data_IF_326792251799
#
_entry.id   IF_326792251799
#
_cell.length_a   1.000
_cell.length_b   1.000
_cell.length_c   1.000
_cell.angle_alpha   90.00
_cell.angle_beta   90.00
_cell.angle_gamma   90.00
#
_symmetry.space_group_name_H-M   'P 1'
#
loop_
_entity.id
_entity.type
_entity.pdbx_description
1 polymer ?
#
# COMPACT_ATOMS: atom_id res chain seq x y z
N UNK A 1 0.51 -23.66 -9.12
CA UNK A 1 0.09 -23.07 -7.88
C UNK A 1 0.05 -21.64 -7.64
N UNK A 2 -0.72 -20.81 -6.52
CA UNK A 2 -0.96 -19.43 -6.40
C UNK A 2 0.61 -18.71 -5.57
N UNK A 3 1.16 -17.52 -5.85
CA UNK A 3 2.20 -17.61 -4.94
C UNK A 3 2.03 -16.44 -4.36
N UNK A 4 2.17 -16.04 -3.32
CA UNK A 4 2.10 -14.98 -2.47
C UNK A 4 3.31 -14.00 -2.91
N UNK A 5 3.11 -12.73 -2.77
CA UNK A 5 3.71 -11.64 -2.82
C UNK A 5 4.08 -10.53 -2.21
N UNK A 6 4.93 -10.45 -0.95
CA UNK A 6 5.55 -9.36 -0.40
C UNK A 6 5.85 -7.97 -0.68
N UNK A 7 5.25 -6.88 -1.03
CA UNK A 7 5.48 -5.97 -1.23
C UNK A 7 6.54 -5.20 -0.25
N UNK A 8 7.94 -4.69 -1.08
CA UNK A 8 8.36 -4.01 -0.03
C UNK A 8 9.33 -3.37 -0.62
N UNK A 9 10.03 -2.37 0.02
CA UNK A 9 11.03 -0.85 -0.02
C UNK A 9 12.42 -1.70 -0.08
N UNK A 10 13.08 -0.59 -0.52
CA UNK A 10 14.53 0.12 -0.73
C UNK A 10 14.99 1.10 -0.22
N UNK A 11 14.32 1.74 0.84
CA UNK A 11 14.52 2.96 1.66
C UNK A 11 15.08 2.93 3.03
N UNK A 12 15.71 3.83 3.20
CA UNK A 12 15.89 4.40 5.10
C UNK A 12 14.72 4.51 5.77
N UNK A 13 13.44 4.23 4.99
CA UNK A 13 12.11 4.91 5.88
C UNK A 13 11.59 3.67 6.70
N UNK A 14 11.94 3.71 8.09
CA UNK A 14 11.43 2.68 8.59
C UNK A 14 9.97 2.61 8.72
N UNK A 15 8.95 3.56 8.19
CA UNK A 15 7.26 3.56 7.86
C UNK A 15 7.09 2.47 7.18
N UNK A 16 8.38 1.89 5.82
CA UNK A 16 8.12 1.81 4.89
C UNK A 16 8.10 0.34 5.01
N UNK A 17 9.22 -0.44 5.87
CA UNK A 17 8.99 -1.84 6.55
C UNK A 17 7.99 -2.09 7.35
N UNK A 18 7.29 -1.25 7.95
CA UNK A 18 6.12 -0.83 8.94
C UNK A 18 5.00 -1.44 8.29
N UNK A 19 4.67 -1.24 6.50
CA UNK A 19 3.97 -1.32 5.84
C UNK A 19 3.77 -2.83 5.15
N UNK A 20 5.14 -3.40 5.63
CA UNK A 20 5.39 -4.59 4.51
C UNK A 20 5.26 -5.64 5.88
N UNK A 21 5.74 -5.39 7.17
CA UNK A 21 5.17 -6.19 8.10
C UNK A 21 3.76 -6.03 8.12
N UNK A 22 2.99 -5.09 7.97
CA UNK A 22 1.53 -5.29 8.15
C UNK A 22 0.82 -5.69 6.72
N UNK A 23 1.26 -5.62 5.48
CA UNK A 23 0.83 -6.82 5.05
C UNK A 23 1.19 -8.31 4.91
N UNK A 24 2.30 -8.53 5.99
CA UNK A 24 2.65 -9.80 5.93
C UNK A 24 2.19 -10.64 6.83
N UNK A 25 1.48 -10.51 7.69
CA UNK A 25 0.56 -11.00 8.64
C UNK A 25 -0.97 -11.70 8.03
N UNK A 26 -0.98 -11.32 6.92
CA UNK A 26 -2.35 -11.52 6.01
C UNK A 26 -2.12 -12.80 4.98
N UNK A 27 -0.51 -12.90 5.04
CA UNK A 27 -0.26 -13.75 3.72
C UNK A 27 0.34 -15.47 4.49
N UNK A 28 -0.75 -16.44 3.84
CA UNK A 28 -0.01 -17.87 4.82
C UNK A 28 1.42 -17.61 4.24
N UNK A 29 1.80 -17.14 3.34
CA UNK A 29 3.52 -17.36 3.10
C UNK A 29 3.89 -16.15 2.24
N UNK A 30 5.72 -15.92 2.38
CA UNK A 30 5.64 -15.34 1.26
C UNK A 30 6.69 -15.83 0.41
N UNK A 31 6.22 -16.00 -0.73
CA UNK A 31 6.58 -16.45 -1.93
C UNK A 31 7.51 -15.75 -2.74
N UNK A 32 7.58 -14.57 -2.81
CA UNK A 32 7.92 -13.75 -3.78
C UNK A 32 8.14 -12.31 -3.22
N UNK A 33 9.17 -11.71 -3.08
CA UNK A 33 9.47 -10.35 -2.90
C UNK A 33 9.25 -9.38 -3.84
N UNK A 34 8.84 -8.34 -3.61
CA UNK A 34 8.17 -7.28 -5.00
C UNK A 34 8.59 -5.89 -4.72
N UNK A 35 10.08 -5.57 -5.26
CA UNK A 35 9.88 -4.10 -4.82
C UNK A 35 9.41 -3.21 -5.57
N UNK A 36 8.41 -2.42 -4.42
CA UNK A 36 7.29 -1.67 -5.06
C UNK A 36 7.84 -0.71 -6.23
N UNK A 37 9.21 0.06 -6.42
CA UNK A 37 9.57 0.74 -7.20
C UNK A 37 9.68 0.26 -8.76
N UNK A 38 9.51 -0.95 -8.82
CA UNK A 38 9.36 -1.91 -10.24
C UNK A 38 8.86 -3.23 -10.44
N UNK A 39 7.30 -2.51 -9.59
CA UNK A 39 5.87 -3.91 -10.27
C UNK A 39 6.06 -4.57 -11.44
N UNK A 40 6.53 -3.98 -12.57
CA UNK A 40 6.80 -3.94 -13.55
C UNK A 40 7.62 -5.44 -14.27
N UNK A 41 8.64 -5.20 -13.39
CA UNK A 41 9.62 -6.40 -13.32
C UNK A 41 9.24 -8.15 -12.88
N UNK A 42 7.92 -7.53 -12.21
CA UNK A 42 7.60 -9.48 -11.43
C UNK A 42 7.54 -10.18 -13.04
N UNK A 43 8.53 -11.18 -12.67
CA UNK A 43 8.12 -12.26 -13.69
C UNK A 43 8.39 -13.81 -13.34
N UNK A 44 6.92 -14.23 -13.39
CA UNK A 44 6.26 -15.23 -12.80
C UNK A 44 5.84 -16.23 -13.80
N UNK A 45 6.16 -17.91 -14.00
CA UNK A 45 4.91 -18.49 -14.47
C UNK A 45 3.59 -18.88 -13.82
N UNK A 46 3.41 -18.55 -12.83
CA UNK A 46 2.32 -18.28 -11.89
C UNK A 46 1.87 -17.01 -11.45
N UNK A 47 0.52 -16.87 -11.07
CA UNK A 47 -0.19 -15.68 -10.44
C UNK A 47 0.23 -15.51 -9.30
N UNK A 48 0.64 -14.04 -9.12
CA UNK A 48 1.93 -13.76 -7.85
C UNK A 48 0.58 -12.64 -7.24
N UNK A 49 -0.54 -13.38 -5.49
CA UNK A 49 -1.59 -12.46 -5.23
C UNK A 49 -0.34 -11.40 -4.41
N UNK A 50 -0.97 -10.00 -4.39
CA UNK A 50 -0.16 -9.12 -3.87
C UNK A 50 -1.24 -7.95 -2.96
N UNK A 51 -1.03 -7.54 -1.61
CA UNK A 51 -1.39 -6.43 -1.13
C UNK A 51 -0.95 -5.23 -1.38
N UNK A 52 -1.56 -4.74 -2.10
CA UNK A 52 -0.53 -3.24 -2.67
C UNK A 52 -1.34 -2.34 -1.85
N UNK A 53 -0.25 -1.79 -0.73
CA UNK A 53 -0.67 -0.79 0.37
C UNK A 53 0.32 0.23 0.25
N UNK A 54 0.35 1.14 1.00
CA UNK A 54 1.06 2.24 1.33
C UNK A 54 1.41 3.09 0.22
N UNK A 55 2.24 4.35 0.16
CA UNK A 55 2.91 5.58 -0.47
C UNK A 55 3.36 4.51 -1.73
N UNK A 56 3.13 4.90 -2.80
CA UNK A 56 3.54 4.05 -4.12
C UNK A 56 4.38 4.01 -5.00
N UNK A 57 4.82 5.23 -5.25
CA UNK A 57 6.41 4.75 -6.06
C UNK A 57 7.13 6.22 -6.50
N UNK A 58 8.62 5.69 -6.57
CA UNK A 58 9.80 7.28 -6.59
C UNK A 58 9.54 7.09 -7.88
N UNK A 59 9.53 5.87 -8.96
CA UNK A 59 9.68 5.52 -10.59
C UNK A 59 8.49 5.41 -11.10
N UNK A 60 7.22 6.37 -11.69
CA UNK A 60 5.71 6.52 -11.77
C UNK A 60 6.17 5.41 -13.24
N UNK A 61 7.09 5.58 -14.01
CA UNK A 61 7.20 5.42 -15.15
C UNK A 61 7.25 3.38 -15.23
N UNK A 62 7.16 2.83 -14.12
CA UNK A 62 7.29 1.41 -14.02
C UNK A 62 5.45 0.70 -13.45
N UNK A 63 5.16 2.00 -14.27
CA UNK A 63 3.43 1.60 -13.71
C UNK A 63 3.21 1.33 -14.94
N UNK A 64 1.84 0.49 -15.04
CA UNK A 64 1.61 -0.29 -14.57
C UNK A 64 2.17 -1.50 -14.10
N UNK A 65 1.75 -2.54 -12.97
CA UNK A 65 2.35 -3.49 -12.42
C UNK A 65 2.32 -4.63 -13.36
N UNK A 66 3.21 -5.70 -13.29
CA UNK A 66 3.65 -6.78 -14.42
C UNK A 66 1.68 -7.52 -14.54
N UNK A 67 1.16 -8.45 -15.60
CA UNK A 67 0.26 -9.09 -15.48
C UNK A 67 0.23 -10.25 -14.85
N UNK A 68 1.40 -10.11 -14.35
CA UNK A 68 1.36 -11.68 -13.32
C UNK A 68 0.59 -11.31 -11.46
N UNK A 69 1.01 -9.99 -11.50
CA UNK A 69 0.22 -9.68 -10.49
C UNK A 69 -1.05 -9.14 -10.21
N UNK A 70 -1.67 -10.24 -9.50
CA UNK A 70 -3.23 -10.03 -9.11
C UNK A 70 -3.32 -9.41 -7.55
N UNK A 71 -3.84 -8.30 -8.07
CA UNK A 71 -3.41 -6.84 -6.87
C UNK A 71 -5.02 -7.13 -5.92
N UNK A 72 -4.77 -6.75 -4.42
CA UNK A 72 -5.60 -5.74 -3.81
C UNK A 72 -4.88 -4.79 -3.77
N UNK A 73 -5.98 -3.82 -3.97
CA UNK A 73 -5.55 -2.49 -3.16
C UNK A 73 -6.66 -2.08 -2.48
N UNK A 74 -5.36 -1.66 -1.48
CA UNK A 74 -5.89 -1.25 0.33
C UNK A 74 -4.79 -0.53 0.58
N UNK A 75 -5.30 0.67 1.87
CA UNK A 75 -4.55 1.90 1.91
C UNK A 75 -3.39 2.13 0.86
N UNK A 76 -4.09 2.46 -0.44
CA UNK A 76 -3.02 2.64 -1.45
C UNK A 76 -3.36 4.64 -1.13
N UNK A 77 -1.93 5.43 -1.21
CA UNK A 77 -1.64 6.84 -1.08
C UNK A 77 -1.20 7.43 -2.42
N UNK A 78 -1.54 7.92 -3.08
CA UNK A 78 -0.90 8.96 -4.14
C UNK A 78 -0.24 10.14 -3.54
N UNK A 79 0.80 10.93 -3.83
CA UNK A 79 1.68 12.22 -3.45
C UNK A 79 0.73 12.98 -4.49
N UNK A 80 0.67 14.19 -3.47
CA UNK A 80 -0.17 15.43 -5.03
C UNK A 80 1.42 15.63 -6.14
N UNK A 81 2.50 15.51 -5.47
CA UNK A 81 3.51 15.73 -6.53
C UNK A 81 4.15 14.44 -7.69
N UNK A 82 3.55 13.77 -7.41
CA UNK A 82 4.03 12.62 -8.53
C UNK A 82 2.70 12.19 -8.99
N UNK A 83 1.05 12.54 -8.45
CA UNK A 83 -0.38 12.33 -9.61
C UNK A 83 -0.11 12.74 -10.56
N UNK A 84 0.30 13.63 -11.45
CA UNK A 84 0.15 13.25 -12.87
C UNK A 84 0.88 12.84 -13.75
N UNK A 85 2.33 12.09 -12.99
CA UNK A 85 3.28 11.37 -13.34
C UNK A 85 2.51 10.13 -13.53
N UNK A 86 2.03 9.79 -12.46
CA UNK A 86 1.58 8.83 -11.93
C UNK A 86 0.46 7.97 -12.57
N UNK A 87 -0.41 9.07 -12.50
CA UNK A 87 -1.97 8.99 -13.54
C UNK A 87 -1.80 9.04 -14.78
N UNK A 88 -0.98 8.43 -15.67
CA UNK A 88 -1.33 8.67 -17.13
C UNK A 88 -2.64 8.04 -17.31
N UNK A 89 -2.71 7.87 -18.69
CA UNK A 89 -4.06 7.36 -19.11
C UNK A 89 -3.56 6.44 -19.55
N UNK A 90 -2.77 5.24 -19.24
CA UNK A 90 -2.17 3.37 -19.30
C UNK A 90 -2.54 3.26 -17.82
N UNK A 91 -2.55 3.98 -16.70
CA UNK A 91 -2.52 3.71 -15.12
C UNK A 91 -4.12 3.61 -15.06
N UNK A 92 -4.66 4.70 -15.53
CA UNK A 92 -5.81 4.89 -15.15
C UNK A 92 -6.58 4.08 -15.12
N UNK A 93 -6.87 3.75 -16.75
CA UNK A 93 -7.30 2.41 -17.64
C UNK A 93 -6.98 1.15 -17.12
N UNK A 94 -5.60 1.12 -16.33
CA UNK A 94 -4.94 -0.20 -15.71
C UNK A 94 -6.36 -0.20 -14.30
N UNK A 95 -6.27 1.08 -13.31
CA UNK A 95 -7.14 1.25 -12.37
C UNK A 95 -8.60 0.64 -12.22
N UNK A 96 -9.22 1.26 -13.18
CA UNK A 96 -10.62 1.22 -13.63
C UNK A 96 -10.51 -0.49 -13.65
N UNK A 97 -9.94 -1.27 -13.84
CA UNK A 97 -10.41 -2.58 -13.47
C UNK A 97 -10.30 -3.38 -12.25
N UNK A 98 -10.48 -2.34 -10.97
CA UNK A 98 -10.50 -2.64 -9.83
C UNK A 98 -10.98 -1.83 -8.83
N UNK A 99 -11.74 -2.24 -7.80
CA UNK A 99 -12.11 -1.47 -6.65
C UNK A 99 -10.75 -0.72 -5.69
N UNK A 100 -10.57 0.26 -5.52
CA UNK A 100 -9.26 0.70 -4.68
C UNK A 100 -9.34 0.98 -3.30
N UNK A 101 -8.71 0.46 -2.53
CA UNK A 101 -9.01 1.21 -1.32
C UNK A 101 -7.82 2.27 -1.03
N UNK A 102 -8.34 3.28 -0.79
CA UNK A 102 -7.64 4.54 -0.19
C UNK A 102 -6.90 4.47 1.00
N UNK A 103 -5.49 4.93 1.15
CA UNK A 103 -5.51 5.49 2.39
C UNK A 103 -5.92 6.81 2.90
N UNK A 104 -6.10 7.61 2.55
CA UNK A 104 -6.72 9.02 2.50
C UNK A 104 -8.21 9.49 1.95
N UNK A 105 -8.10 10.79 2.31
CA UNK A 105 -9.65 11.25 1.00
C UNK A 105 -8.92 11.94 0.20
N UNK A 106 -8.07 12.26 0.34
CA UNK A 106 -7.70 12.77 -0.79
C UNK A 106 -7.15 12.06 -2.11
N UNK A 107 -6.81 11.13 -2.04
CA UNK A 107 -6.34 10.53 -2.84
C UNK A 107 -7.38 9.53 -3.06
N UNK A 108 -8.40 8.93 -2.15
CA UNK A 108 -9.92 8.84 -3.10
C UNK A 108 -10.45 9.71 -3.96
N UNK A 109 -10.51 11.05 -3.57
CA UNK A 109 -11.25 11.72 -4.51
C UNK A 109 -10.51 12.09 -5.37
N UNK A 110 -9.02 12.19 -5.92
CA UNK A 110 -8.64 11.93 -6.39
C UNK A 110 -8.69 11.08 -8.01
N UNK A 111 -8.69 9.42 -7.32
CA UNK A 111 -8.91 8.54 -7.86
C UNK A 111 -11.07 8.78 -8.69
N UNK A 112 -11.31 8.92 -7.82
CA UNK A 112 -13.00 9.20 -8.23
C UNK A 112 -13.14 10.21 -9.15
N UNK A 113 -12.17 11.45 -9.29
CA UNK A 113 -12.40 12.18 -10.59
C UNK A 113 -11.30 12.06 -11.69
N UNK A 114 -10.92 10.67 -11.91
CA UNK A 114 -10.42 9.80 -13.00
C UNK A 114 -11.37 8.93 -13.66
N UNK A 115 -12.76 8.78 -12.90
CA UNK A 115 -13.40 7.96 -12.69
C UNK A 115 -13.13 6.49 -12.56
N UNK A 116 -12.31 6.36 -11.17
CA UNK A 116 -11.76 4.68 -10.43
C UNK A 116 -12.73 4.43 -9.22
N UNK A 117 -13.29 3.55 -9.50
CA UNK A 117 -14.26 3.01 -8.20
C UNK A 117 -12.99 3.05 -7.13
N UNK A 118 -13.38 3.73 -6.20
CA UNK A 118 -12.27 4.18 -5.00
C UNK A 118 -13.45 4.43 -3.62
N UNK A 119 -12.78 3.18 -2.64
CA UNK A 119 -13.34 3.61 -1.13
C UNK A 119 -12.32 4.29 -0.14
N UNK A 120 -12.49 4.42 0.96
CA UNK A 120 -11.93 5.10 2.11
C UNK A 120 -11.39 3.62 2.71
N UNK A 121 -10.01 3.58 3.14
CA UNK A 121 -9.48 1.67 3.94
C UNK A 121 -8.65 2.26 5.22
N UNK A 122 -8.51 3.58 5.09
CA UNK A 122 -7.20 4.00 6.03
C UNK A 122 -6.16 3.17 5.92
N UNK A 123 -5.18 3.30 6.87
CA UNK A 123 -3.90 3.03 6.65
C UNK A 123 -3.89 1.37 6.89
N UNK A 124 -3.12 0.17 6.15
CA UNK A 124 -2.83 -0.98 6.42
C UNK A 124 -2.00 -0.96 7.69
N UNK A 125 -1.38 -0.45 8.81
CA UNK A 125 -0.82 -0.69 9.56
C UNK A 125 -1.51 -0.27 10.87
N UNK A 126 -2.67 0.38 10.71
CA UNK A 126 -3.79 0.09 11.60
C UNK A 126 -4.30 -1.26 12.30
N UNK A 127 -4.07 -2.58 11.60
CA UNK A 127 -4.16 -3.38 11.55
C UNK A 127 -3.10 -4.40 12.18
N UNK A 128 -1.76 -3.71 12.81
CA UNK A 128 -0.51 -4.46 13.13
C UNK A 128 -0.93 -5.32 14.27
N UNK A 129 -1.90 -5.16 15.35
CA UNK A 129 -2.01 -5.81 16.40
C UNK A 129 -3.08 -6.88 15.91
N UNK A 130 -3.72 -7.17 14.81
CA UNK A 130 -4.23 -8.42 14.24
C UNK A 130 -3.41 -9.86 14.26
N UNK A 131 -2.12 -9.65 13.65
CA UNK A 131 -1.41 -11.20 14.35
C UNK A 131 -0.25 -10.85 14.52
N UNK A 132 0.41 -9.74 14.93
CA UNK A 132 1.18 -9.48 15.88
C UNK A 132 1.05 -9.00 17.16
N UNK A 133 -0.36 -8.82 17.59
CA UNK A 133 -0.81 -8.34 18.61
C UNK A 133 -0.79 -9.33 19.93
N UNK A 134 0.09 -9.34 20.90
CA UNK A 134 -0.04 -9.35 22.12
C UNK A 134 -0.10 -7.63 23.16
N UNK A 135 -0.65 -7.18 22.01
CA UNK A 135 -0.57 -5.76 22.25
C UNK A 135 -1.75 -5.40 23.27
N UNK A 136 -2.26 -5.90 23.38
CA UNK A 136 -4.02 -6.09 24.98
C UNK A 136 -2.69 -5.77 26.38
N UNK A 137 -2.20 -4.38 26.27
CA UNK A 137 -2.08 -4.09 27.58
C UNK A 137 -3.26 -3.47 27.87
N UNK A 138 -3.76 -4.39 28.94
CA UNK A 138 -5.31 -4.29 29.84
C UNK A 138 -5.38 -2.86 30.53
N UNK A 139 -3.95 -1.98 30.26
CA UNK A 139 -4.14 -0.75 31.30
C UNK A 139 -4.96 0.42 30.27
N UNK A 140 -6.00 1.06 30.97
CA UNK A 140 -6.69 2.28 31.05
C UNK A 140 -5.43 2.74 29.89
N UNK A 141 -5.90 3.48 29.00
CA UNK A 141 -5.44 4.02 28.04
C UNK A 141 -5.52 5.40 28.53
N UNK A 142 -4.23 5.95 29.49
CA UNK A 142 -4.25 7.28 30.19
C UNK A 142 -4.86 8.63 29.28
N UNK A 143 -5.80 9.62 29.06
CA UNK A 143 -6.33 9.92 28.81
C UNK A 143 -5.44 11.39 27.90
N UNK A 144 -4.04 11.17 27.20
CA UNK A 144 -2.70 11.77 27.00
C UNK A 144 -3.20 11.22 25.79
N UNK A 145 -2.87 12.65 25.18
CA UNK A 145 -2.58 12.95 23.67
C UNK A 145 -0.87 12.88 23.93
N UNK A 146 -0.59 12.03 22.96
CA UNK A 146 0.82 12.34 22.77
C UNK A 146 1.05 12.91 21.60
N UNK A 147 1.84 14.14 21.65
CA UNK A 147 2.15 14.64 20.14
C UNK A 147 3.69 14.50 19.97
N UNK A 148 4.08 13.96 18.61
CA UNK A 148 5.54 14.38 18.41
C UNK A 148 5.85 15.26 17.33
N UNK A 149 7.05 15.12 17.57
CA UNK A 149 7.95 16.67 16.29
C UNK A 149 6.86 18.07 16.90
N UNK A 150 6.51 18.21 17.79
CA UNK A 150 6.38 19.63 18.18
C UNK A 150 7.72 20.21 17.98
N UNK A 151 7.74 21.07 16.98
CA UNK A 151 8.36 22.28 17.07
C UNK A 151 8.86 22.95 18.55
N UNK A 152 9.88 22.91 18.94
CA UNK A 152 9.87 23.49 20.60
C UNK A 152 9.78 25.21 20.45
N UNK A 153 9.70 25.41 19.67
CA UNK A 153 9.25 27.22 19.50
C UNK A 153 8.43 27.74 21.11
#
# INVERSE_FOLDING_TARGET
>A
MVKYGLLVHSTENLGDDIQSLAAKQFLPRVDVLIDRDYPNRVNSKESVKVIMNGWFTHKPENWPPSPKIDPLFISFHISDQIADKMLTPRVVEYLKNFRVGCRDLWTKELLESKGIDAYFSGCLTLTLDYGYGKFKSQKEKPGNILICDLDPR
#
